data_IF_573864456577
#
_entry.id   IF_573864456577
#
_cell.length_a   1.000
_cell.length_b   1.000
_cell.length_c   1.000
_cell.angle_alpha   90.00
_cell.angle_beta   90.00
_cell.angle_gamma   90.00
#
_symmetry.space_group_name_H-M   'P 1'
#
loop_
_entity.id
_entity.type
_entity.pdbx_description
1 polymer ?
#
# COMPACT_ATOMS: atom_id res chain seq x y z
N UNK A 1 7.83 30.10 -10.21
CA UNK A 1 9.21 29.68 -9.47
C UNK A 1 8.34 28.37 -8.83
N UNK A 2 8.96 27.17 -8.81
CA UNK A 2 9.30 26.24 -8.43
C UNK A 2 8.64 26.31 -7.23
N UNK A 3 8.82 27.20 -5.91
CA UNK A 3 8.90 27.22 -4.60
C UNK A 3 7.16 27.81 -4.32
N UNK A 4 7.26 28.89 -4.95
CA UNK A 4 5.58 29.49 -5.04
C UNK A 4 4.64 28.31 -5.60
N UNK A 5 4.72 27.16 -6.16
CA UNK A 5 4.11 26.13 -6.57
C UNK A 5 4.11 25.04 -5.68
N UNK A 6 4.88 24.64 -4.86
CA UNK A 6 5.21 23.88 -3.75
C UNK A 6 4.91 24.58 -2.67
N UNK A 7 4.82 25.62 -2.11
CA UNK A 7 4.13 26.70 -1.23
C UNK A 7 2.20 26.84 -1.15
N UNK A 8 1.98 26.92 -2.69
CA UNK A 8 0.31 27.07 -3.06
C UNK A 8 -0.71 26.09 -3.02
N UNK A 9 0.40 24.65 -3.66
CA UNK A 9 -0.54 23.14 -3.99
C UNK A 9 0.39 21.93 -3.10
N UNK A 10 1.35 22.05 -2.35
CA UNK A 10 1.73 21.02 -1.73
C UNK A 10 1.46 21.54 -0.20
N UNK A 11 2.12 22.22 0.18
CA UNK A 11 2.06 22.49 1.66
C UNK A 11 0.71 22.43 2.49
N UNK A 12 -0.38 23.05 1.81
CA UNK A 12 -1.74 22.81 2.48
C UNK A 12 -2.08 20.94 3.06
N UNK A 13 -1.44 20.64 2.12
CA UNK A 13 -1.85 19.07 1.83
C UNK A 13 -0.83 18.22 2.59
N UNK A 14 0.40 18.98 3.14
CA UNK A 14 1.21 18.20 3.72
C UNK A 14 1.15 16.92 4.54
N UNK A 15 0.08 16.79 5.35
CA UNK A 15 -0.24 15.63 5.88
C UNK A 15 -0.76 14.60 5.16
N UNK A 16 -0.53 15.15 4.28
CA UNK A 16 -0.97 13.53 2.93
C UNK A 16 0.39 12.62 2.68
N UNK A 17 1.32 14.21 2.87
CA UNK A 17 2.85 13.36 2.10
C UNK A 17 4.20 13.31 2.58
N UNK A 18 4.23 14.09 3.81
CA UNK A 18 4.89 13.98 4.80
C UNK A 18 5.22 13.41 5.43
N UNK A 19 6.45 12.63 5.66
CA UNK A 19 6.81 11.51 6.78
C UNK A 19 6.62 11.53 8.09
N UNK A 20 7.36 13.07 8.52
CA UNK A 20 7.05 13.53 10.15
C UNK A 20 6.17 13.24 10.24
N UNK A 21 4.69 13.78 9.83
CA UNK A 21 3.26 13.05 10.37
C UNK A 21 2.82 12.29 10.62
N UNK A 22 3.23 10.85 10.04
CA UNK A 22 2.84 10.05 10.08
C UNK A 22 3.48 9.00 10.64
N UNK A 23 4.49 8.70 11.68
CA UNK A 23 5.38 8.04 12.55
C UNK A 23 4.43 7.30 13.64
N UNK A 24 2.84 7.96 13.61
CA UNK A 24 2.14 6.62 15.02
C UNK A 24 0.50 5.91 13.83
N UNK A 25 0.40 6.59 12.62
CA UNK A 25 -0.67 6.22 12.36
C UNK A 25 -0.55 4.52 11.73
N UNK A 26 -1.47 3.87 11.31
CA UNK A 26 -1.35 2.42 11.05
C UNK A 26 -1.78 2.72 9.19
N UNK A 27 -1.25 1.81 8.59
CA UNK A 27 -1.47 1.58 7.24
C UNK A 27 -3.07 1.76 6.69
N UNK A 28 -3.92 1.68 7.47
CA UNK A 28 -5.32 1.77 7.39
C UNK A 28 -5.93 2.68 7.07
N UNK A 29 -5.34 3.83 8.34
CA UNK A 29 -5.79 5.02 8.63
C UNK A 29 -5.28 5.55 7.47
N UNK A 30 -3.82 5.53 6.87
CA UNK A 30 -3.47 6.45 5.92
C UNK A 30 -3.78 6.06 4.55
N UNK A 31 -4.51 4.97 4.21
CA UNK A 31 -5.27 4.26 2.60
C UNK A 31 -5.43 6.25 2.07
N UNK A 32 -6.10 6.82 1.96
CA UNK A 32 -5.68 8.13 1.69
C UNK A 32 -4.63 9.22 1.53
N UNK A 33 -3.26 8.52 2.02
CA UNK A 33 -2.09 9.09 1.74
C UNK A 33 -1.25 8.79 0.71
N UNK A 34 -0.39 8.95 0.48
CA UNK A 34 0.68 8.83 -0.65
C UNK A 34 1.38 6.86 -0.26
N UNK A 35 0.84 6.96 1.14
CA UNK A 35 1.73 5.27 1.69
C UNK A 35 1.25 4.04 1.47
N UNK A 36 -0.40 4.03 1.11
CA UNK A 36 -0.56 2.82 0.46
C UNK A 36 -0.46 2.42 -0.93
N UNK A 37 0.11 3.56 -1.59
CA UNK A 37 0.73 3.75 -3.18
C UNK A 37 1.71 3.31 -3.11
N UNK A 38 3.04 3.71 -2.36
CA UNK A 38 4.34 3.75 -1.71
C UNK A 38 4.33 1.97 -1.56
N UNK A 39 3.90 1.73 -0.57
CA UNK A 39 3.64 0.17 0.00
C UNK A 39 3.66 -0.73 -1.11
N UNK A 40 2.20 -0.67 -1.41
CA UNK A 40 2.08 -1.19 -2.89
C UNK A 40 3.02 -0.99 -4.11
N UNK A 41 3.57 -0.01 -4.32
CA UNK A 41 4.45 -0.22 -5.43
C UNK A 41 6.21 -0.75 -5.17
N UNK A 42 6.33 -0.87 -3.54
CA UNK A 42 7.39 -1.77 -2.84
C UNK A 42 6.74 -3.00 -3.57
N UNK A 43 5.61 -3.74 -2.86
CA UNK A 43 5.21 -4.87 -3.07
C UNK A 43 5.36 -5.31 -4.45
N UNK A 44 4.79 -4.44 -5.32
CA UNK A 44 4.22 -4.90 -6.53
C UNK A 44 5.86 -5.12 -7.16
N UNK A 45 7.13 -4.10 -6.90
CA UNK A 45 8.10 -3.99 -7.47
C UNK A 45 9.21 -4.68 -7.06
N UNK A 46 9.00 -5.15 -5.42
CA UNK A 46 9.74 -6.71 -4.45
C UNK A 46 9.31 -8.05 -5.88
N UNK A 47 7.70 -8.18 -5.55
CA UNK A 47 7.21 -9.31 -5.55
C UNK A 47 7.19 -9.85 -7.51
N UNK A 48 6.68 -8.55 -8.20
CA UNK A 48 5.95 -9.07 -9.44
C UNK A 48 7.20 -8.49 -10.35
N UNK A 49 7.93 -7.50 -10.25
CA UNK A 49 8.44 -6.79 -11.28
C UNK A 49 9.88 -7.44 -11.36
N UNK A 50 10.65 -8.07 -10.46
CA UNK A 50 11.96 -8.11 -10.45
C UNK A 50 13.26 -7.47 -10.62
N UNK A 51 12.33 -6.19 -9.62
CA UNK A 51 13.01 -4.98 -9.47
C UNK A 51 13.27 -4.26 -10.37
N UNK A 52 12.57 -4.15 -11.49
CA UNK A 52 13.08 -3.67 -13.00
C UNK A 52 11.93 -2.30 -12.91
N UNK A 53 12.67 -1.17 -12.45
CA UNK A 53 11.60 0.25 -12.43
C UNK A 53 10.68 1.08 -13.71
N UNK A 54 11.39 0.36 -15.30
CA UNK A 54 10.57 0.88 -15.98
C UNK A 54 10.31 -0.33 -17.51
N UNK A 55 8.99 -0.20 -17.05
CA UNK A 55 7.88 -0.90 -17.85
C UNK A 55 7.17 -0.52 -18.49
N UNK A 56 6.97 -0.49 -20.24
CA UNK A 56 5.32 0.02 -20.57
C UNK A 56 4.16 -0.25 -19.91
N UNK A 57 3.41 0.44 -19.98
CA UNK A 57 1.92 0.18 -18.88
C UNK A 57 1.24 -0.78 -19.30
N UNK A 58 1.62 -1.26 -20.75
CA UNK A 58 0.73 -2.69 -20.86
C UNK A 58 1.16 -3.42 -20.42
N UNK A 59 2.42 -3.72 -20.54
CA UNK A 59 3.10 -4.60 -19.85
C UNK A 59 2.82 -5.11 -18.11
N UNK A 60 2.84 -3.39 -17.72
CA UNK A 60 2.27 -3.55 -16.10
C UNK A 60 0.79 -4.22 -16.16
N UNK A 61 -0.19 -3.48 -16.87
CA UNK A 61 -1.51 -3.75 -17.10
C UNK A 61 -1.80 -5.38 -17.51
N UNK A 62 -0.63 -6.12 -17.95
CA UNK A 62 -0.81 -7.66 -18.20
C UNK A 62 -0.02 -8.43 -16.82
N UNK A 63 0.70 -7.55 -16.36
CA UNK A 63 1.41 -8.07 -15.06
C UNK A 63 0.37 -7.92 -13.69
N UNK A 64 -0.44 -6.98 -13.81
CA UNK A 64 -1.38 -6.89 -12.56
C UNK A 64 -2.67 -7.84 -12.86
N UNK A 65 -3.01 -7.99 -14.05
CA UNK A 65 -3.87 -9.24 -14.44
C UNK A 65 -3.70 -10.47 -14.11
N UNK A 66 -2.56 -10.96 -14.90
CA UNK A 66 -2.52 -11.97 -14.97
C UNK A 66 -1.42 -12.74 -13.68
N UNK A 67 -0.94 -12.16 -12.49
CA UNK A 67 -0.31 -12.54 -11.55
C UNK A 67 -0.40 -11.87 -10.57
N UNK A 68 -1.04 -10.48 -10.27
CA UNK A 68 -1.12 -9.75 -9.04
C UNK A 68 -2.27 -10.72 -8.77
N UNK A 69 -3.32 -10.36 -9.88
CA UNK A 69 -4.96 -10.99 -9.20
C UNK A 69 -5.02 -11.85 -8.85
N UNK A 70 -4.71 -13.29 -9.71
CA UNK A 70 -4.81 -14.70 -9.37
C UNK A 70 -3.89 -14.40 -7.69
N UNK A 71 -2.77 -13.92 -7.30
CA UNK A 71 -1.86 -14.06 -6.15
C UNK A 71 -2.99 -13.57 -5.06
N UNK A 72 -3.52 -12.67 -5.45
CA UNK A 72 -4.22 -11.93 -4.04
C UNK A 72 -5.31 -12.92 -3.81
N UNK A 73 -6.56 -13.65 -4.79
CA UNK A 73 -7.68 -14.27 -4.67
C UNK A 73 -6.54 -15.78 -4.36
N UNK A 74 -5.19 -16.24 -4.63
CA UNK A 74 -5.26 -17.54 -3.53
C UNK A 74 -4.65 -17.33 -2.31
N UNK A 75 -4.19 -16.14 -1.84
CA UNK A 75 -4.07 -15.60 -0.61
C UNK A 75 -5.25 -15.51 0.38
N UNK A 76 -6.10 -14.83 -0.33
CA UNK A 76 -7.13 -14.58 0.62
C UNK A 76 -7.87 -16.03 0.82
N UNK A 77 -8.03 -16.80 0.14
CA UNK A 77 -8.72 -18.04 -0.42
C UNK A 77 -7.99 -19.02 1.16
N UNK A 78 -6.01 -19.03 0.60
CA UNK A 78 -5.12 -19.31 1.86
C UNK A 78 -6.13 -18.48 3.48
N UNK A 79 -5.52 -17.64 3.45
CA UNK A 79 -6.41 -17.04 4.81
C UNK A 79 -7.45 -17.42 4.99
N UNK A 80 -8.83 -17.98 4.08
CA UNK A 80 -10.01 -18.06 5.00
C UNK A 80 -9.85 -19.61 5.36
N UNK A 81 -9.07 -20.58 5.13
CA UNK A 81 -8.38 -21.37 5.37
C UNK A 81 -7.19 -21.75 7.03
N UNK A 82 -6.95 -20.57 7.29
CA UNK A 82 -6.15 -20.16 8.17
C UNK A 82 -4.45 -20.78 8.11
N UNK A 83 -4.63 -20.61 6.93
CA UNK A 83 -3.00 -20.61 6.27
C UNK A 83 -2.44 -18.84 5.91
N UNK A 84 -1.11 -18.25 6.49
CA UNK A 84 -0.72 -17.63 5.91
C UNK A 84 -0.85 -16.06 7.11
N UNK A 85 -1.99 -16.91 8.51
CA UNK A 85 -2.44 -15.76 9.40
C UNK A 85 -3.54 -15.15 8.96
N UNK A 86 -4.17 -14.44 10.17
CA UNK A 86 -5.25 -13.19 9.75
C UNK A 86 -4.41 -11.99 8.80
N UNK A 87 -5.09 -11.49 8.00
CA UNK A 87 -5.04 -10.19 7.72
C UNK A 87 -4.86 -8.96 8.35
N UNK A 88 -3.53 -8.16 7.75
CA UNK A 88 -3.28 -6.80 8.96
C UNK A 88 -4.60 -5.91 9.53
N UNK A 89 -5.70 -6.36 8.76
CA UNK A 89 -7.04 -5.56 9.30
C UNK A 89 -7.82 -6.49 9.89
N UNK A 90 -7.60 -7.79 10.03
CA UNK A 90 -8.14 -8.58 11.31
C UNK A 90 -7.42 -8.72 12.56
N UNK A 91 -6.32 -8.87 12.38
CA UNK A 91 -5.37 -8.71 13.24
C UNK A 91 -5.71 -7.29 14.23
N UNK A 92 -5.56 -6.24 13.30
CA UNK A 92 -5.88 -5.06 14.39
C UNK A 92 -6.68 -4.45 15.14
N UNK A 93 -7.58 -5.58 14.42
CA UNK A 93 -9.34 -5.66 14.91
C UNK A 93 -9.06 -6.69 16.62
N UNK A 94 -8.49 -7.62 16.33
CA UNK A 94 -7.88 -8.42 17.17
C UNK A 94 -7.44 -7.69 18.34
N UNK A 95 -6.76 -7.17 18.26
CA UNK A 95 -5.58 -6.32 18.87
C UNK A 95 -6.64 -5.26 20.07
N UNK A 96 -7.32 -4.57 19.24
CA UNK A 96 -8.13 -3.43 19.40
C UNK A 96 -9.26 -4.12 20.59
N UNK A 97 -9.51 -5.02 20.33
CA UNK A 97 -10.90 -6.02 21.26
C UNK A 97 -9.92 -6.61 22.24
N UNK A 98 -8.93 -7.10 22.30
CA UNK A 98 -7.89 -7.64 23.57
C UNK A 98 -7.22 -6.85 23.99
N UNK A 99 -7.51 -5.77 23.72
CA UNK A 99 -6.95 -4.32 24.80
C UNK A 99 -7.81 -3.50 25.61
N UNK A 100 -9.35 -4.52 25.06
CA UNK A 100 -10.21 -3.07 26.01
C UNK A 100 -10.82 -4.70 27.34
#
# INVERSE_FOLDING_TARGET
SFVVYIERYWLPVKDMWSAVNHQNCTIFELSDTNMLVEAWHHLLKGMFLEGKHNRPLDHLISILLTKVVPYFVARHRNQQFGFQGPDLEVQYRMDTHSRS
#
